data_IF_793146514441
#
_entry.id   IF_793146514441
#
_cell.length_a   1.000
_cell.length_b   1.000
_cell.length_c   1.000
_cell.angle_alpha   90.00
_cell.angle_beta   90.00
_cell.angle_gamma   90.00
#
_symmetry.space_group_name_H-M   'P 1'
#
loop_
_entity.id
_entity.type
_entity.pdbx_description
1 polymer ?
#
# COMPACT_ATOMS: atom_id res chain seq x y z
N UNK A 1 131.87 -19.14 11.71
CA UNK A 1 130.64 -18.81 10.99
C UNK A 1 129.04 -19.02 11.30
N UNK A 2 128.29 -17.96 11.10
CA UNK A 2 127.34 -17.92 11.58
C UNK A 2 125.79 -18.65 12.12
N UNK A 3 125.86 -18.75 13.09
CA UNK A 3 124.02 -19.00 13.37
C UNK A 3 123.42 -18.20 12.85
N UNK A 4 122.15 -18.42 12.36
CA UNK A 4 121.11 -18.40 12.09
C UNK A 4 119.78 -19.14 12.39
N UNK A 5 118.79 -18.67 13.56
CA UNK A 5 117.54 -19.05 14.09
C UNK A 5 116.36 -18.25 13.18
N UNK A 6 115.39 -18.77 12.55
CA UNK A 6 114.26 -18.37 12.22
C UNK A 6 112.93 -19.44 12.40
N UNK A 7 112.00 -18.80 12.99
CA UNK A 7 110.78 -19.71 13.36
C UNK A 7 110.14 -20.31 12.54
N UNK A 8 109.47 -21.43 12.24
CA UNK A 8 108.08 -22.00 12.03
C UNK A 8 106.65 -21.96 13.26
N UNK A 9 106.07 -20.95 12.87
CA UNK A 9 104.79 -20.83 14.02
C UNK A 9 103.72 -19.88 13.13
N UNK A 10 102.59 -20.46 12.72
CA UNK A 10 101.39 -19.98 12.49
C UNK A 10 100.41 -20.90 11.17
N UNK A 11 99.74 -21.83 11.69
CA UNK A 11 98.77 -22.00 11.18
C UNK A 11 97.11 -22.68 11.01
N UNK A 12 97.30 -22.34 12.57
CA UNK A 12 95.75 -22.52 13.58
C UNK A 12 95.22 -21.23 13.59
N UNK A 13 95.73 -20.15 13.34
CA UNK A 13 94.95 -18.95 13.44
C UNK A 13 93.94 -18.08 12.33
N UNK A 14 94.47 -18.92 11.25
CA UNK A 14 94.14 -18.35 10.09
C UNK A 14 92.31 -18.31 10.38
N UNK A 15 92.14 -20.07 10.08
CA UNK A 15 90.58 -20.06 10.25
C UNK A 15 89.74 -19.39 11.16
N UNK A 16 90.25 -19.51 11.89
CA UNK A 16 89.57 -18.04 13.30
C UNK A 16 89.64 -16.87 12.75
N UNK A 17 90.84 -16.37 12.21
CA UNK A 17 90.28 -14.93 11.30
C UNK A 17 89.15 -15.09 10.21
N UNK A 18 89.72 -16.06 9.36
CA UNK A 18 88.57 -15.77 8.18
C UNK A 18 86.97 -16.35 8.47
N UNK A 19 86.83 -17.06 9.63
CA UNK A 19 85.48 -17.17 10.57
C UNK A 19 85.07 -15.78 10.86
N UNK A 20 86.28 -14.87 11.37
CA UNK A 20 85.80 -13.75 12.40
C UNK A 20 85.15 -12.61 11.67
N UNK A 21 85.63 -12.77 9.65
CA UNK A 21 85.45 -11.84 8.80
C UNK A 21 83.60 -12.32 8.45
N UNK A 22 83.68 -13.24 8.46
CA UNK A 22 82.72 -14.08 7.68
C UNK A 22 81.48 -13.92 8.98
N UNK A 23 81.34 -14.21 10.06
CA UNK A 23 80.52 -13.75 11.31
C UNK A 23 79.35 -12.93 11.16
N UNK A 24 79.90 -11.61 11.20
CA UNK A 24 79.67 -10.52 11.01
C UNK A 24 78.33 -10.59 9.87
N UNK A 25 79.04 -10.82 8.59
CA UNK A 25 78.02 -10.73 7.37
C UNK A 25 77.08 -11.83 7.78
N UNK A 26 77.33 -13.09 7.76
CA UNK A 26 76.27 -14.03 8.34
C UNK A 26 75.35 -14.10 9.36
N UNK A 27 75.49 -13.41 10.75
CA UNK A 27 74.84 -12.37 11.32
C UNK A 27 73.79 -11.51 11.01
N UNK A 28 74.19 -10.56 9.76
CA UNK A 28 73.56 -9.65 9.24
C UNK A 28 72.33 -10.39 8.18
N UNK A 29 72.85 -11.30 7.65
CA UNK A 29 71.90 -12.32 6.50
C UNK A 29 70.96 -13.08 7.74
N UNK A 30 71.05 -13.76 8.41
CA UNK A 30 70.48 -14.35 9.82
C UNK A 30 68.96 -13.04 10.10
N UNK A 31 69.68 -12.40 10.62
CA UNK A 31 68.81 -11.31 11.10
C UNK A 31 67.95 -10.45 10.40
N UNK A 32 68.16 -10.25 8.78
CA UNK A 32 67.54 -9.95 7.92
C UNK A 32 66.48 -11.28 7.66
N UNK A 33 66.93 -12.19 7.79
CA UNK A 33 66.18 -13.62 7.55
C UNK A 33 64.58 -13.41 8.51
N UNK A 34 65.11 -13.59 9.58
CA UNK A 34 64.19 -13.20 10.60
C UNK A 34 62.87 -11.98 10.24
N UNK A 35 63.76 -10.71 10.24
CA UNK A 35 62.76 -9.33 9.88
C UNK A 35 62.26 -9.92 9.20
N UNK A 36 62.18 -9.97 8.24
CA UNK A 36 61.61 -10.59 6.69
C UNK A 36 60.63 -11.61 6.89
N UNK A 37 60.83 -12.63 7.57
CA UNK A 37 59.93 -13.95 8.17
C UNK A 37 58.80 -13.09 8.95
N UNK A 38 59.08 -12.35 9.87
CA UNK A 38 58.20 -11.67 11.01
C UNK A 38 57.40 -11.03 10.18
N UNK A 39 58.24 -9.72 9.19
CA UNK A 39 57.00 -9.56 8.44
C UNK A 39 56.28 -9.79 7.70
N UNK A 40 56.85 -11.04 7.09
CA UNK A 40 55.65 -11.93 5.90
C UNK A 40 54.11 -12.80 7.20
N UNK A 41 54.83 -13.07 8.19
CA UNK A 41 54.07 -13.54 8.87
C UNK A 41 52.91 -12.47 9.66
N UNK A 42 53.55 -11.31 9.92
CA UNK A 42 52.43 -10.19 10.05
C UNK A 42 51.60 -10.29 9.29
N UNK A 43 52.28 -9.80 7.84
CA UNK A 43 51.28 -9.55 6.65
C UNK A 43 49.98 -10.65 6.80
N UNK A 44 50.38 -12.10 6.82
CA UNK A 44 49.69 -13.23 6.48
C UNK A 44 48.22 -13.19 7.75
N UNK A 45 48.86 -12.61 9.15
CA UNK A 45 48.03 -11.99 10.51
C UNK A 45 47.22 -11.17 10.22
N UNK A 46 47.38 -9.70 9.92
CA UNK A 46 46.54 -8.80 9.43
C UNK A 46 45.16 -9.09 7.98
N UNK A 47 46.17 -10.20 6.99
CA UNK A 47 45.22 -10.15 5.86
C UNK A 47 43.93 -10.94 6.46
N UNK A 48 44.28 -12.47 7.12
CA UNK A 48 43.49 -13.31 7.98
C UNK A 48 42.11 -12.27 8.78
N UNK A 49 42.99 -11.59 9.77
CA UNK A 49 42.02 -10.53 10.23
C UNK A 49 41.41 -9.81 9.55
N UNK A 50 41.96 -9.32 8.50
CA UNK A 50 40.16 -8.14 7.28
C UNK A 50 39.72 -9.21 7.01
N UNK A 51 40.42 -10.26 6.05
CA UNK A 51 38.95 -11.42 5.98
C UNK A 51 38.42 -12.10 6.75
N UNK A 52 38.09 -12.41 7.97
CA UNK A 52 37.40 -12.55 8.93
C UNK A 52 36.67 -11.53 9.35
N UNK A 53 37.02 -10.42 9.47
CA UNK A 53 36.24 -8.99 9.67
C UNK A 53 34.87 -8.46 8.60
N UNK A 54 35.96 -9.08 7.27
CA UNK A 54 34.98 -8.62 6.24
C UNK A 54 33.89 -9.82 6.04
N UNK A 55 33.53 -11.59 6.89
CA UNK A 55 33.21 -12.45 6.52
C UNK A 55 32.16 -12.27 7.50
N UNK A 56 32.47 -11.41 9.30
CA UNK A 56 31.63 -11.02 10.01
C UNK A 56 30.62 -9.39 9.73
N UNK A 57 31.28 -9.05 8.66
CA UNK A 57 30.35 -7.44 8.38
C UNK A 57 29.48 -8.49 6.89
N UNK A 58 29.83 -9.20 6.28
CA UNK A 58 28.82 -9.73 5.33
C UNK A 58 27.61 -10.15 5.99
N UNK A 59 27.96 -10.94 7.04
CA UNK A 59 26.59 -11.55 7.85
C UNK A 59 25.70 -10.68 8.53
N UNK A 60 25.88 -9.16 8.31
CA UNK A 60 25.26 -8.16 9.12
C UNK A 60 26.09 -7.80 10.55
N UNK A 61 27.04 -8.25 11.02
CA UNK A 61 27.44 -8.02 12.11
C UNK A 61 27.62 -6.44 12.08
N UNK A 62 27.73 -6.25 13.62
CA UNK A 62 28.45 -4.51 13.70
C UNK A 62 29.40 -4.49 13.83
N UNK A 63 29.42 -2.47 13.79
CA UNK A 63 31.26 -2.53 13.65
C UNK A 63 30.97 -0.89 14.40
N UNK A 64 31.69 -0.49 15.46
CA UNK A 64 32.10 0.71 15.91
C UNK A 64 33.97 0.99 16.09
N UNK A 65 33.69 1.83 15.25
CA UNK A 65 35.36 1.89 15.19
C UNK A 65 36.12 2.55 16.63
N UNK A 66 36.98 2.05 16.93
CA UNK A 66 37.88 2.49 18.21
C UNK A 66 37.36 1.64 19.83
N UNK A 67 36.15 1.19 19.51
CA UNK A 67 35.56 0.40 20.59
C UNK A 67 36.21 -0.49 20.77
N UNK A 68 35.73 -1.49 21.80
CA UNK A 68 36.30 -2.80 22.30
C UNK A 68 35.04 -4.04 21.72
N UNK A 69 35.97 -4.94 21.22
CA UNK A 69 35.33 -6.01 20.76
C UNK A 69 33.88 -6.89 21.88
N UNK A 70 33.38 -6.40 21.66
CA UNK A 70 31.82 -7.34 21.96
C UNK A 70 30.93 -7.50 21.26
N UNK A 71 29.97 -7.89 22.44
CA UNK A 71 28.22 -8.36 21.08
C UNK A 71 27.60 -7.05 20.73
N UNK A 72 27.95 -5.80 20.57
CA UNK A 72 27.57 -4.95 19.70
C UNK A 72 28.72 -4.09 18.91
N UNK A 73 29.81 -4.63 19.10
CA UNK A 73 30.98 -4.74 17.63
C UNK A 73 31.87 -6.18 17.43
N UNK A 74 31.26 -6.84 16.91
CA UNK A 74 31.16 -8.23 16.14
C UNK A 74 31.98 -8.34 15.13
N UNK A 75 32.24 -7.75 14.30
CA UNK A 75 33.13 -7.20 13.54
C UNK A 75 34.77 -7.14 14.17
N UNK A 76 34.86 -6.08 14.66
CA UNK A 76 35.75 -6.12 15.37
C UNK A 76 36.15 -6.89 16.76
N UNK A 77 35.54 -8.29 16.83
CA UNK A 77 35.71 -8.95 17.61
C UNK A 77 36.16 -10.40 16.15
N UNK A 78 36.13 -10.61 15.01
CA UNK A 78 36.49 -10.88 14.65
C UNK A 78 37.94 -11.11 13.95
N UNK A 79 37.99 -9.34 13.89
CA UNK A 79 39.13 -9.00 13.58
C UNK A 79 40.48 -9.04 14.66
N UNK A 80 39.77 -9.21 15.60
CA UNK A 80 41.32 -8.87 16.77
C UNK A 80 41.30 -10.43 17.51
N UNK A 81 40.39 -11.05 17.35
CA UNK A 81 40.64 -12.66 17.71
C UNK A 81 41.22 -13.29 16.68
N UNK A 82 41.32 -12.80 15.45
CA UNK A 82 42.17 -13.59 14.01
C UNK A 82 43.80 -13.03 14.14
N UNK A 83 44.13 -11.90 14.63
CA UNK A 83 45.00 -10.39 15.00
C UNK A 83 45.54 -11.42 16.33
N UNK A 84 45.05 -12.23 17.29
CA UNK A 84 45.74 -12.81 18.78
C UNK A 84 46.64 -13.71 17.89
N UNK A 85 48.19 -13.66 19.19
CA UNK A 85 49.40 -14.20 19.35
C UNK A 85 50.20 -14.00 17.80
N UNK A 86 49.79 -12.85 17.29
CA UNK A 86 50.82 -12.52 16.06
C UNK A 86 51.75 -11.54 16.70
N UNK A 87 52.78 -11.68 15.47
CA UNK A 87 53.66 -10.92 16.08
C UNK A 87 53.45 -8.94 16.40
N UNK A 88 52.27 -8.78 16.06
CA UNK A 88 51.92 -7.64 15.64
C UNK A 88 50.41 -7.22 16.43
N UNK A 89 50.34 -6.26 17.00
CA UNK A 89 49.25 -5.49 17.48
C UNK A 89 48.26 -4.52 16.73
N UNK A 90 46.90 -4.97 16.83
CA UNK A 90 46.02 -4.22 15.87
C UNK A 90 45.88 -3.31 17.04
N UNK A 91 45.82 -2.15 16.78
CA UNK A 91 44.97 -1.02 17.43
C UNK A 91 43.41 -0.85 17.34
N UNK A 92 42.55 -1.16 17.59
CA UNK A 92 41.05 -0.60 17.39
C UNK A 92 40.68 0.64 16.43
N UNK A 93 41.52 1.58 16.75
CA UNK A 93 41.00 2.74 16.01
C UNK A 93 41.57 3.01 14.62
N UNK A 94 42.61 1.55 13.74
CA UNK A 94 43.11 1.34 13.01
C UNK A 94 42.61 -0.06 12.27
N UNK A 95 41.39 0.04 12.48
CA UNK A 95 39.73 -0.92 11.89
C UNK A 95 39.13 0.14 11.42
N UNK A 96 38.87 -0.20 9.87
CA UNK A 96 38.21 0.33 9.25
C UNK A 96 36.82 -0.24 8.33
N UNK A 97 35.73 0.17 8.14
CA UNK A 97 34.26 -0.62 7.54
C UNK A 97 34.27 0.29 6.68
N UNK A 98 34.06 -0.44 5.02
CA UNK A 98 33.35 0.58 4.22
C UNK A 98 33.14 -0.17 2.82
N UNK A 99 31.66 0.22 2.22
CA UNK A 99 30.81 0.85 2.76
C UNK A 99 29.81 0.52 4.32
N UNK A 100 29.62 1.13 4.92
CA UNK A 100 28.58 1.26 6.27
C UNK A 100 28.11 -0.30 5.97
N UNK A 101 28.34 -1.43 7.04
CA UNK A 101 27.45 -2.35 7.38
C UNK A 101 26.12 -3.32 6.49
N UNK A 102 26.62 -4.46 6.00
CA UNK A 102 25.45 -5.08 5.52
C UNK A 102 24.39 -5.03 5.76
N UNK A 103 23.20 -4.94 5.63
CA UNK A 103 21.55 -4.68 6.15
C UNK A 103 21.29 -6.15 6.11
N UNK A 104 21.41 -7.01 6.86
CA UNK A 104 20.98 -8.28 6.64
C UNK A 104 19.43 -8.79 6.62
N UNK A 105 18.67 -7.91 6.94
CA UNK A 105 17.23 -7.52 6.56
C UNK A 105 16.97 -6.56 5.82
N UNK A 106 17.77 -5.75 4.80
CA UNK A 106 17.30 -4.92 3.39
C UNK A 106 17.39 -6.03 2.63
N UNK A 107 15.96 -5.51 1.90
CA UNK A 107 15.50 -6.22 0.31
C UNK A 107 16.61 -5.47 -0.50
N UNK A 108 17.51 -5.98 -0.84
CA UNK A 108 18.22 -5.72 -2.00
C UNK A 108 17.44 -6.20 -3.44
N UNK A 109 17.32 -5.76 -4.40
CA UNK A 109 16.38 -6.32 -5.82
C UNK A 109 17.02 -7.38 -6.46
N UNK A 110 16.34 -8.43 -7.03
CA UNK A 110 16.65 -9.69 -7.40
C UNK A 110 16.90 -9.60 -8.69
N UNK A 111 17.28 -8.41 -9.46
CA UNK A 111 18.33 -8.35 -10.59
C UNK A 111 19.61 -7.59 -10.35
N UNK A 112 20.15 -7.44 -8.83
CA UNK A 112 21.24 -6.93 -8.48
C UNK A 112 22.38 -7.77 -7.75
N UNK A 113 23.81 -7.59 -8.09
CA UNK A 113 24.50 -8.19 -7.21
C UNK A 113 24.44 -7.21 -6.56
N UNK A 114 24.28 -8.54 -4.90
CA UNK A 114 24.54 -7.84 -3.51
C UNK A 114 26.00 -6.83 -3.59
N UNK A 115 26.12 -5.83 -2.71
CA UNK A 115 27.08 -4.76 -2.79
C UNK A 115 28.11 -5.79 -1.84
N UNK A 116 29.12 -5.31 -2.03
CA UNK A 116 30.78 -5.63 -1.29
C UNK A 116 31.29 -4.77 -0.22
N UNK A 117 31.59 -5.14 1.22
CA UNK A 117 31.58 -5.05 2.25
C UNK A 117 33.10 -4.71 2.60
N UNK A 118 34.05 -4.01 2.78
CA UNK A 118 35.57 -4.14 2.90
C UNK A 118 35.98 -3.68 4.51
N UNK A 119 36.89 -4.81 5.10
CA UNK A 119 37.24 -4.28 6.23
C UNK A 119 38.78 -4.09 5.86
N UNK A 120 39.44 -2.99 6.43
CA UNK A 120 40.68 -2.75 6.45
C UNK A 120 41.26 -2.43 7.74
N UNK A 121 42.55 -3.26 7.86
CA UNK A 121 43.09 -3.38 9.28
C UNK A 121 44.53 -3.05 9.29
N UNK A 122 44.82 -1.74 10.05
CA UNK A 122 46.17 -1.54 9.68
C UNK A 122 47.10 -1.81 10.95
N UNK A 123 48.37 -2.04 11.33
CA UNK A 123 49.26 -2.39 12.22
C UNK A 123 50.52 -1.69 12.40
N UNK A 124 51.31 -1.62 13.13
CA UNK A 124 52.24 -1.18 12.86
C UNK A 124 52.94 -2.35 13.54
N UNK A 125 54.87 -1.78 12.39
CA UNK A 125 55.28 -3.14 12.60
C UNK A 125 56.83 -2.78 13.28
N UNK A 126 57.31 -3.46 14.03
CA UNK A 126 58.79 -2.86 14.58
C UNK A 126 59.98 -4.14 14.01
N UNK A 127 60.94 -3.51 13.32
CA UNK A 127 61.57 -4.40 12.78
C UNK A 127 62.80 -4.65 14.21
N UNK A 128 63.48 -5.69 14.27
CA UNK A 128 64.18 -6.15 15.52
C UNK A 128 65.57 -5.65 15.26
N UNK A 129 66.10 -5.09 13.72
CA UNK A 129 67.39 -4.86 13.35
C UNK A 129 67.27 -3.59 13.07
N UNK A 130 68.29 -2.53 13.65
CA UNK A 130 68.38 -0.86 13.37
C UNK A 130 68.63 -0.81 12.22
N UNK A 131 69.79 -1.45 11.33
CA UNK A 131 70.11 -1.57 10.16
C UNK A 131 68.81 -1.83 9.03
N UNK A 132 67.93 -2.04 9.10
CA UNK A 132 67.14 -2.41 8.33
C UNK A 132 65.76 -1.31 8.80
N UNK A 133 65.58 -0.56 10.17
CA UNK A 133 64.73 0.29 10.08
C UNK A 133 65.56 1.31 9.72
N UNK A 134 66.58 1.64 9.63
CA UNK A 134 67.30 2.80 8.57
C UNK A 134 67.36 3.09 7.25
N UNK A 135 66.73 1.88 6.51
CA UNK A 135 66.66 1.47 4.98
C UNK A 135 65.06 1.70 4.83
N UNK A 136 64.26 1.35 5.58
CA UNK A 136 62.62 0.72 5.02
C UNK A 136 62.13 2.11 6.34
N UNK A 137 62.52 2.39 7.24
CA UNK A 137 62.01 3.34 7.98
C UNK A 137 61.45 2.52 9.18
N UNK A 138 61.92 2.94 10.81
CA UNK A 138 61.50 2.70 11.63
C UNK A 138 60.22 2.42 12.29
N UNK A 139 59.21 3.02 11.31
CA UNK A 139 57.84 2.97 11.75
C UNK A 139 57.19 1.88 10.34
N UNK A 140 57.02 0.85 10.42
CA UNK A 140 56.59 0.37 9.35
C UNK A 140 54.61 0.23 9.71
N UNK A 141 54.10 0.52 8.46
CA UNK A 141 52.42 0.11 8.91
C UNK A 141 52.52 -0.73 8.29
N UNK A 142 52.05 -1.97 8.59
CA UNK A 142 51.45 -3.05 7.81
C UNK A 142 50.18 -2.55 7.12
N UNK A 143 49.23 -2.84 6.12
CA UNK A 143 47.84 -2.56 5.80
C UNK A 143 47.41 -3.76 4.91
N UNK A 144 45.86 -4.72 5.44
CA UNK A 144 45.46 -5.45 4.35
C UNK A 144 44.07 -4.92 4.71
N UNK A 145 43.27 -5.05 3.50
CA UNK A 145 42.10 -5.01 3.04
C UNK A 145 41.33 -6.45 2.44
N UNK A 146 40.35 -6.71 2.81
CA UNK A 146 39.52 -7.76 2.64
C UNK A 146 38.31 -7.39 2.15
N UNK A 147 37.67 -7.88 1.07
CA UNK A 147 35.85 -7.64 0.83
C UNK A 147 35.01 -9.20 0.77
N UNK A 148 34.23 -8.86 0.94
CA UNK A 148 33.02 -9.93 1.39
C UNK A 148 31.62 -9.62 0.66
N UNK A 149 30.84 -10.32 -0.66
CA UNK A 149 29.62 -10.22 -0.84
C UNK A 149 28.53 -10.12 0.46
N UNK A 150 27.74 -9.15 0.67
CA UNK A 150 26.85 -9.15 1.62
C UNK A 150 25.85 -10.26 1.34
N UNK A 151 25.89 -11.06 2.35
CA UNK A 151 24.34 -12.58 2.42
C UNK A 151 23.18 -11.60 2.16
N UNK A 152 22.44 -11.95 1.32
CA UNK A 152 21.04 -11.36 1.29
C UNK A 152 20.42 -12.73 1.17
N UNK A 153 19.27 -12.67 1.88
CA UNK A 153 18.06 -13.52 2.04
C UNK A 153 17.06 -13.34 0.80
N UNK A 154 16.84 -14.53 -0.11
CA UNK A 154 16.14 -14.29 -1.19
C UNK A 154 15.04 -13.91 -0.92
N UNK A 155 13.97 -12.86 -0.80
CA UNK A 155 12.63 -13.04 -0.43
C UNK A 155 11.79 -14.01 -1.29
N UNK A 156 11.25 -14.74 -0.57
CA UNK A 156 10.98 -15.68 -1.00
C UNK A 156 9.21 -15.15 -1.40
N UNK A 157 8.91 -14.73 -3.15
CA UNK A 157 7.43 -14.16 -3.18
C UNK A 157 6.66 -15.39 -3.44
N UNK A 158 5.80 -15.60 -2.94
CA UNK A 158 4.44 -16.36 -3.04
C UNK A 158 3.53 -15.28 -4.46
N UNK A 159 3.18 -16.45 -5.09
CA UNK A 159 2.43 -16.20 -6.14
C UNK A 159 1.06 -15.71 -5.53
N UNK A 160 0.38 -13.95 -5.23
CA UNK A 160 -0.61 -13.70 -4.65
C UNK A 160 -1.83 -14.75 -5.25
N UNK A 161 -2.68 -15.09 -4.46
CA UNK A 161 -4.00 -16.23 -4.98
C UNK A 161 -4.90 -15.06 -5.92
N UNK A 162 -5.11 -15.32 -6.79
CA UNK A 162 -6.09 -14.27 -7.65
C UNK A 162 -7.35 -14.69 -7.41
N UNK A 163 -8.10 -13.25 -6.83
CA UNK A 163 -8.59 -12.72 -6.62
C UNK A 163 -10.31 -13.15 -7.26
N UNK A 164 -11.56 -13.91 -6.55
CA UNK A 164 -12.57 -13.93 -7.28
C UNK A 164 -13.01 -12.47 -7.85
N UNK A 165 -13.73 -12.31 -8.55
CA UNK A 165 -14.61 -11.54 -9.18
C UNK A 165 -16.53 -11.42 -8.71
N UNK A 166 -16.51 -10.36 -8.65
CA UNK A 166 -17.95 -10.14 -7.91
C UNK A 166 -18.38 -9.27 -9.03
N UNK A 167 -19.71 -9.66 -9.36
CA UNK A 167 -20.93 -9.03 -9.83
C UNK A 167 -21.97 -8.97 -9.94
N UNK A 168 -23.28 -8.37 -9.82
CA UNK A 168 -24.58 -8.73 -9.61
C UNK A 168 -25.16 -7.73 -10.93
N UNK A 169 -26.56 -8.04 -10.34
CA UNK A 169 -27.76 -7.20 -11.35
C UNK A 169 -28.47 -6.97 -10.35
N UNK A 170 -29.35 -5.59 -10.40
CA UNK A 170 -30.82 -5.48 -9.75
C UNK A 170 -31.62 -5.60 -10.78
N UNK A 171 -33.09 -5.47 -10.73
CA UNK A 171 -34.34 -5.72 -11.42
C UNK A 171 -34.24 -4.07 -11.67
N UNK A 172 -34.14 -3.26 -10.75
CA UNK A 172 -34.97 -1.50 -11.04
C UNK A 172 -33.53 -0.66 -10.27
N UNK A 173 -33.26 -0.12 -10.22
CA UNK A 173 -32.02 1.16 -9.90
C UNK A 173 -32.89 2.06 -9.83
N UNK A 174 -34.38 2.62 -9.58
CA UNK A 174 -35.07 3.62 -9.51
C UNK A 174 -36.23 3.39 -9.10
N UNK A 175 -37.22 3.89 -8.12
CA UNK A 175 -38.82 4.29 -8.60
C UNK A 175 -39.02 4.96 -7.30
N UNK A 176 -40.77 4.88 -6.78
CA UNK A 176 -41.31 5.61 -6.14
C UNK A 176 -40.91 5.33 -4.74
N UNK A 177 -41.09 5.31 -3.23
CA UNK A 177 -41.45 4.48 -1.63
C UNK A 177 -42.66 3.61 -2.06
N UNK A 178 -42.96 2.92 -1.65
CA UNK A 178 -42.06 1.65 -0.71
C UNK A 178 -41.38 1.20 -2.23
N UNK A 179 -39.75 0.74 -2.51
CA UNK A 179 -39.39 0.27 -3.42
C UNK A 179 -38.65 -0.94 -3.15
N UNK A 180 -39.34 -2.20 -3.75
CA UNK A 180 -38.47 -3.71 -3.46
C UNK A 180 -37.68 -3.58 -4.84
N UNK A 181 -36.25 -4.01 -4.25
CA UNK A 181 -35.29 -4.40 -5.10
C UNK A 181 -34.69 -5.67 -5.02
N UNK A 182 -34.37 -6.39 -6.11
CA UNK A 182 -34.23 -7.78 -5.83
C UNK A 182 -32.96 -7.57 -6.89
N UNK A 183 -31.84 -8.21 -6.17
CA UNK A 183 -30.48 -8.28 -6.97
C UNK A 183 -29.98 -9.97 -6.69
N UNK A 184 -29.34 -10.14 -8.19
CA UNK A 184 -29.11 -11.80 -8.43
C UNK A 184 -27.30 -11.37 -8.76
N UNK A 185 -26.60 -12.01 -8.37
CA UNK A 185 -24.85 -12.30 -8.05
C UNK A 185 -24.55 -13.28 -9.02
N UNK A 186 -25.60 -14.47 -9.44
CA UNK A 186 -25.12 -15.67 -10.28
C UNK A 186 -23.89 -15.34 -11.49
N UNK A 187 -24.02 -13.90 -11.52
CA UNK A 187 -22.57 -13.83 -12.92
C UNK A 187 -21.15 -13.72 -12.09
N UNK A 188 -21.46 -13.70 -10.52
CA UNK A 188 -20.17 -13.87 -9.59
C UNK A 188 -19.12 -15.20 -10.37
N UNK A 189 -17.72 -14.85 -10.54
CA UNK A 189 -17.31 -16.05 -10.47
C UNK A 189 -15.70 -16.27 -9.59
N UNK A 190 -15.18 -17.52 -9.67
CA UNK A 190 -14.02 -17.99 -8.86
C UNK A 190 -12.72 -18.00 -9.85
N UNK A 191 -11.54 -17.78 -9.35
CA UNK A 191 -10.68 -17.68 -10.64
C UNK A 191 -9.69 -18.54 -10.42
N UNK A 192 -8.51 -19.04 -10.50
CA UNK A 192 -7.76 -19.78 -10.81
C UNK A 192 -8.05 -20.86 -10.07
N UNK A 193 -9.15 -22.03 -10.16
CA UNK A 193 -9.66 -23.43 -9.75
C UNK A 193 -10.37 -23.60 -8.57
N UNK A 194 -10.59 -22.19 -7.81
CA UNK A 194 -11.06 -22.24 -6.40
C UNK A 194 -12.64 -21.75 -6.75
N UNK A 195 -13.70 -21.76 -5.53
CA UNK A 195 -15.23 -22.06 -5.41
C UNK A 195 -15.74 -20.95 -5.12
N UNK A 196 -16.62 -20.24 -5.31
CA UNK A 196 -17.19 -19.32 -4.52
C UNK A 196 -17.90 -20.17 -2.99
N UNK A 197 -18.02 -19.42 -1.69
CA UNK A 197 -18.28 -20.04 -0.62
C UNK A 197 -19.19 -19.04 -0.14
N UNK A 198 -19.09 -17.49 -0.24
CA UNK A 198 -20.18 -16.82 0.50
C UNK A 198 -20.52 -15.51 -0.61
N UNK A 199 -21.22 -15.22 -0.38
CA UNK A 199 -21.89 -13.90 -0.94
C UNK A 199 -22.94 -13.34 0.43
N UNK A 200 -22.41 -11.77 0.71
CA UNK A 200 -22.56 -11.35 1.86
C UNK A 200 -23.04 -9.76 0.88
N UNK A 201 -24.64 -9.48 1.77
CA UNK A 201 -24.94 -7.98 0.94
C UNK A 201 -24.48 -6.97 1.98
N UNK A 202 -24.65 -5.87 1.65
CA UNK A 202 -24.44 -4.69 2.63
C UNK A 202 -25.84 -4.77 3.42
N UNK A 203 -27.06 -4.77 3.04
CA UNK A 203 -28.30 -4.69 3.62
C UNK A 203 -28.35 -6.01 4.66
N UNK A 204 -27.38 -6.69 4.91
CA UNK A 204 -27.31 -7.53 6.25
C UNK A 204 -27.87 -9.36 5.20
N UNK A 205 -27.82 -9.11 3.91
CA UNK A 205 -28.27 -10.66 3.34
C UNK A 205 -27.03 -11.48 3.11
N UNK A 206 -27.32 -12.57 2.73
CA UNK A 206 -26.57 -13.87 2.08
C UNK A 206 -27.20 -14.60 0.86
N UNK A 207 -26.12 -14.94 -0.04
CA UNK A 207 -26.57 -15.81 -1.08
C UNK A 207 -26.55 -15.20 -2.21
N UNK A 208 -26.81 -15.68 -3.18
CA UNK A 208 -26.94 -15.84 -4.95
C UNK A 208 -27.78 -14.62 -5.15
N UNK A 209 -29.29 -15.06 -4.81
CA UNK A 209 -30.09 -14.06 -4.64
C UNK A 209 -30.73 -13.43 -3.28
N UNK A 210 -31.26 -12.05 -3.33
CA UNK A 210 -31.31 -11.31 -2.63
C UNK A 210 -32.51 -9.80 -2.59
N UNK A 211 -32.89 -9.69 -1.88
CA UNK A 211 -33.99 -8.86 -1.79
C UNK A 211 -33.88 -7.86 -0.77
N UNK A 212 -34.21 -6.55 -0.69
CA UNK A 212 -34.35 -5.54 0.02
C UNK A 212 -35.62 -4.32 -0.16
N UNK A 213 -36.54 -3.78 1.26
CA UNK A 213 -37.29 -3.00 0.31
C UNK A 213 -36.73 -1.44 1.38
N UNK A 214 -36.63 -0.22 0.19
CA UNK A 214 -36.84 1.11 0.49
C UNK A 214 -38.01 1.77 0.70
N UNK A 215 -38.31 1.97 1.87
CA UNK A 215 -39.83 2.83 2.54
C UNK A 215 -39.33 4.56 2.35
N UNK A 216 -38.34 4.77 2.47
CA UNK A 216 -37.59 6.35 2.31
C UNK A 216 -36.79 6.55 1.28
N UNK A 217 -37.56 8.11 1.20
CA UNK A 217 -37.19 8.74 -0.07
C UNK A 217 -35.66 8.72 0.10
N UNK A 218 -34.54 8.42 -1.17
CA UNK A 218 -33.16 8.97 -0.51
C UNK A 218 -32.71 7.74 -1.86
N UNK A 219 -30.75 8.22 -1.68
CA UNK A 219 -30.19 7.13 -2.15
C UNK A 219 -29.81 6.30 -1.76
N UNK A 220 -29.81 4.64 -2.25
CA UNK A 220 -28.92 3.95 -1.37
C UNK A 220 -27.80 3.03 -2.13
N UNK A 221 -27.05 2.45 -1.59
CA UNK A 221 -25.93 1.76 -1.98
C UNK A 221 -25.96 0.18 -1.52
N UNK A 222 -25.86 -0.25 -2.60
CA UNK A 222 -25.88 -1.79 -2.50
C UNK A 222 -24.43 -2.45 -2.80
N UNK A 223 -23.97 -3.22 -1.62
CA UNK A 223 -22.90 -3.94 -1.75
C UNK A 223 -22.88 -5.15 -2.01
N UNK A 224 -22.00 -6.12 -2.45
CA UNK A 224 -21.86 -7.58 -2.79
C UNK A 224 -20.76 -7.52 -2.52
N UNK A 225 -20.22 -8.61 -1.42
CA UNK A 225 -18.76 -8.96 -1.03
C UNK A 225 -19.10 -10.72 -1.21
N UNK A 226 -18.04 -11.10 -2.07
CA UNK A 226 -17.98 -12.55 -2.69
C UNK A 226 -16.85 -13.17 -2.05
N UNK A 227 -16.54 -14.33 -1.22
CA UNK A 227 -15.71 -15.15 -1.01
C UNK A 227 -15.52 -16.55 -1.35
N UNK A 228 -14.22 -16.80 -2.03
CA UNK A 228 -14.18 -17.83 -2.54
C UNK A 228 -13.56 -18.78 -1.57
N UNK A 229 -13.23 -20.40 -1.90
CA UNK A 229 -12.42 -21.26 -0.94
C UNK A 229 -11.13 -21.39 -0.62
N UNK A 230 -10.32 -20.07 -0.87
CA UNK A 230 -9.12 -19.80 0.17
C UNK A 230 -9.16 -18.43 0.27
N UNK A 231 -10.39 -18.39 1.06
CA UNK A 231 -10.69 -17.19 1.56
C UNK A 231 -10.49 -15.52 0.41
N UNK A 232 -10.11 -15.21 -0.47
CA UNK A 232 -9.85 -14.18 -1.42
C UNK A 232 -11.38 -13.51 -1.42
N UNK A 233 -11.19 -12.25 -1.47
CA UNK A 233 -13.00 -11.63 -1.65
C UNK A 233 -12.58 -10.44 -2.42
N UNK A 234 -13.93 -9.88 -3.44
CA UNK A 234 -13.84 -8.87 -4.30
C UNK A 234 -15.56 -8.35 -3.92
N UNK A 235 -15.53 -7.10 -4.55
CA UNK A 235 -16.89 -6.97 -4.38
C UNK A 235 -17.32 -6.03 -5.47
N UNK A 236 -18.87 -5.66 -5.58
CA UNK A 236 -19.59 -4.87 -6.72
C UNK A 236 -20.59 -3.96 -6.10
N UNK A 237 -21.00 -2.86 -6.15
CA UNK A 237 -21.35 -2.21 -6.19
C UNK A 237 -22.55 -1.70 -6.75
N UNK A 238 -23.88 -1.21 -6.57
CA UNK A 238 -24.80 0.21 -7.30
C UNK A 238 -25.58 0.91 -6.48
N UNK A 239 -26.15 1.80 -7.46
CA UNK A 239 -26.79 3.18 -6.68
C UNK A 239 -27.97 2.94 -6.84
N UNK A 240 -28.94 3.06 -6.00
CA UNK A 240 -30.64 2.75 -6.14
C UNK A 240 -31.04 4.20 -5.60
N UNK A 241 -32.16 4.80 -6.33
CA UNK A 241 -32.81 6.22 -6.54
C UNK A 241 -34.00 5.65 -5.99
N UNK A 242 -34.37 6.05 -5.28
CA UNK A 242 -35.77 6.05 -4.20
C UNK A 242 -36.80 7.48 -4.24
N UNK A 243 -37.59 7.60 -5.40
CA UNK A 243 -37.95 9.05 -5.46
C UNK A 243 -39.32 8.81 -4.46
N UNK A 244 -39.90 10.26 -4.10
CA UNK A 244 -41.38 10.48 -3.88
C UNK A 244 -42.35 9.48 -4.57
N UNK A 245 -43.40 9.00 -3.74
CA UNK A 245 -44.43 7.82 -4.23
C UNK A 245 -45.19 8.99 -4.76
N UNK A 246 -45.33 8.95 -6.06
CA UNK A 246 -46.53 9.33 -6.77
C UNK A 246 -47.67 9.46 -6.61
N UNK A 247 -48.39 10.38 -5.54
CA UNK A 247 -49.34 10.20 -5.15
C UNK A 247 -50.59 10.14 -6.11
N UNK A 248 -51.60 9.59 -5.77
CA UNK A 248 -52.97 9.12 -7.09
C UNK A 248 -53.07 10.19 -7.74
N UNK A 249 -52.50 10.26 -9.12
CA UNK A 249 -53.13 10.79 -10.10
C UNK A 249 -54.18 11.51 -10.40
N UNK A 250 -54.81 12.61 -9.54
CA UNK A 250 -55.96 13.06 -9.68
C UNK A 250 -56.06 13.70 -11.15
N UNK A 251 -58.07 13.16 -11.64
CA UNK A 251 -57.82 13.13 -13.03
C UNK A 251 -58.72 14.86 -12.95
N UNK A 252 -58.39 15.71 -14.38
CA UNK A 252 -58.85 16.84 -14.52
C UNK A 252 -60.30 17.34 -14.67
N UNK A 253 -60.72 18.21 -13.84
CA UNK A 253 -61.80 18.58 -13.65
C UNK A 253 -62.36 19.66 -15.26
N UNK A 254 -63.55 19.96 -15.60
CA UNK A 254 -64.11 20.69 -16.45
C UNK A 254 -65.09 20.89 -16.77
N UNK A 255 -66.03 22.40 -16.49
CA UNK A 255 -67.30 22.25 -17.54
C UNK A 255 -67.65 22.93 -18.56
N UNK A 256 -68.63 22.68 -19.31
CA UNK A 256 -69.41 24.14 -19.86
C UNK A 256 -70.54 24.48 -19.66
N UNK A 257 -70.89 25.73 -20.12
CA UNK A 257 -71.92 26.65 -19.82
C UNK A 257 -72.99 26.76 -20.41
N UNK A 258 -74.16 26.55 -21.10
CA UNK A 258 -74.91 26.72 -22.46
C UNK A 258 -76.46 27.24 -21.99
N UNK A 259 -76.52 28.45 -22.29
CA UNK A 259 -78.18 29.22 -21.89
C UNK A 259 -78.84 28.53 -22.52
N UNK A 260 -79.59 28.55 -21.62
CA UNK A 260 -81.33 27.52 -21.45
C UNK A 260 -82.39 28.56 -21.63
N UNK A 261 -82.46 30.13 -21.79
CA UNK A 261 -83.46 30.65 -21.15
C UNK A 261 -83.62 31.18 -23.04
N UNK A 262 -85.36 31.37 -23.24
CA UNK A 262 -85.66 32.52 -23.62
C UNK A 262 -85.92 33.95 -23.24
N UNK A 263 -85.96 34.75 -23.53
CA UNK A 263 -85.11 36.09 -23.13
C UNK A 263 -85.92 36.87 -21.86
N UNK A 264 -86.21 36.12 -20.67
CA UNK A 264 -86.55 37.01 -19.41
C UNK A 264 -85.32 36.79 -18.37
N UNK A 265 -85.65 37.75 -17.34
CA UNK A 265 -84.70 37.96 -16.28
C UNK A 265 -85.59 37.12 -15.03
N UNK A 266 -84.75 35.95 -14.31
CA UNK A 266 -83.68 35.96 -14.37
C UNK A 266 -82.89 35.01 -15.22
N UNK A 267 -82.03 34.58 -16.17
CA UNK A 267 -81.15 34.20 -17.31
C UNK A 267 -80.96 32.73 -16.63
N UNK A 268 -81.49 31.62 -17.53
CA UNK A 268 -81.18 30.44 -16.95
C UNK A 268 -80.54 29.69 -17.67
N UNK A 269 -79.31 29.35 -17.11
CA UNK A 269 -78.03 28.60 -18.26
C UNK A 269 -77.87 26.84 -17.37
N UNK A 270 -77.52 25.61 -18.32
CA UNK A 270 -77.34 24.44 -17.84
C UNK A 270 -75.79 24.88 -17.38
N UNK A 271 -75.05 24.39 -16.14
CA UNK A 271 -73.91 23.64 -15.98
C UNK A 271 -73.40 22.19 -16.33
N UNK A 272 -72.71 22.16 -16.90
CA UNK A 272 -72.00 20.39 -17.23
C UNK A 272 -71.26 20.25 -16.72
N UNK A 273 -70.67 19.33 -15.76
CA UNK A 273 -69.62 19.21 -15.15
C UNK A 273 -68.78 17.95 -15.31
N UNK A 274 -67.56 17.86 -15.89
CA UNK A 274 -66.57 16.86 -16.78
C UNK A 274 -65.47 16.64 -15.95
N UNK A 275 -65.09 15.05 -15.95
CA UNK A 275 -63.44 14.95 -15.29
C UNK A 275 -63.10 14.15 -16.41
N UNK A 276 -61.48 14.22 -16.45
CA UNK A 276 -60.72 13.57 -17.77
C UNK A 276 -59.89 12.82 -16.62
N UNK A 277 -59.64 11.93 -17.05
CA UNK A 277 -60.31 10.87 -17.27
C UNK A 277 -61.47 10.15 -16.49
N UNK A 278 -62.80 10.17 -17.12
CA UNK A 278 -64.48 9.82 -16.78
C UNK A 278 -64.82 8.77 -15.85
N UNK A 279 -63.67 8.22 -15.14
CA UNK A 279 -64.19 6.99 -14.52
C UNK A 279 -64.81 6.98 -12.87
N UNK A 280 -66.12 6.73 -12.91
CA UNK A 280 -66.98 6.60 -11.42
C UNK A 280 -67.69 7.78 -10.82
N UNK A 281 -68.28 7.13 -9.77
CA UNK A 281 -69.22 8.28 -8.94
C UNK A 281 -68.40 9.85 -8.05
N UNK A 282 -68.78 10.53 -8.97
CA UNK A 282 -67.76 12.13 -8.03
C UNK A 282 -68.96 12.52 -7.29
N UNK A 283 -68.65 12.95 -6.29
CA UNK A 283 -69.28 14.34 -6.04
C UNK A 283 -68.85 15.61 -6.01
N UNK A 284 -69.99 16.41 -6.73
CA UNK A 284 -69.96 17.63 -7.10
C UNK A 284 -70.36 18.77 -6.35
N UNK A 285 -69.96 19.94 -6.22
CA UNK A 285 -69.91 20.95 -5.80
C UNK A 285 -69.63 22.23 -6.65
N UNK A 286 -70.70 22.92 -6.79
CA UNK A 286 -70.78 24.33 -7.50
C UNK A 286 -70.30 25.13 -6.81
N UNK A 287 -69.46 26.08 -6.55
CA UNK A 287 -69.32 27.65 -5.49
C UNK A 287 -69.48 28.60 -6.60
N UNK A 288 -68.84 29.80 -5.78
CA UNK A 288 -68.97 31.24 -6.39
C UNK A 288 -70.23 32.34 -6.48
N UNK A 289 -70.73 32.61 -7.74
CA UNK A 289 -71.78 33.24 -8.01
C UNK A 289 -72.92 32.14 -7.76
N UNK A 290 -73.19 30.84 -7.40
CA UNK A 290 -73.79 30.05 -7.39
C UNK A 290 -73.79 29.25 -6.19
N UNK A 291 -74.46 28.44 -5.38
CA UNK A 291 -74.01 27.63 -4.64
C UNK A 291 -75.35 26.41 -4.94
N UNK A 292 -74.91 25.03 -5.44
CA UNK A 292 -75.19 23.96 -6.07
C UNK A 292 -74.79 22.58 -6.05
N UNK A 293 -75.32 21.76 -6.29
CA UNK A 293 -74.79 19.82 -6.02
C UNK A 293 -74.88 19.45 -7.02
N UNK A 294 -74.37 18.36 -7.63
CA UNK A 294 -74.37 17.57 -8.53
C UNK A 294 -74.15 18.05 -10.24
N UNK A 295 -73.70 16.88 -11.21
CA UNK A 295 -73.26 17.03 -12.22
C UNK A 295 -73.67 18.00 -12.62
N UNK A 296 -74.67 17.98 -13.57
CA UNK A 296 -75.05 18.60 -14.00
C UNK A 296 -76.52 19.64 -13.38
N UNK A 297 -76.88 20.96 -13.62
CA UNK A 297 -77.36 21.83 -13.03
C UNK A 297 -77.93 22.81 -13.88
N UNK A 298 -79.16 23.07 -13.84
CA UNK A 298 -79.52 24.44 -13.90
C UNK A 298 -79.73 25.84 -13.28
N UNK A 299 -79.09 26.80 -13.37
CA UNK A 299 -78.83 27.59 -12.37
C UNK A 299 -79.26 29.30 -13.08
N UNK A 300 -80.33 29.89 -11.96
CA UNK A 300 -80.48 31.19 -12.58
C UNK A 300 -79.43 32.46 -11.95
N UNK A 301 -79.08 33.27 -12.91
CA UNK A 301 -78.37 34.46 -13.33
C UNK A 301 -78.81 35.68 -12.36
N UNK A 302 -78.68 36.15 -11.18
CA UNK A 302 -79.25 36.88 -10.76
C UNK A 302 -79.41 38.32 -11.53
N UNK A 303 -78.47 38.52 -12.78
CA UNK A 303 -78.02 39.92 -13.17
C UNK A 303 -77.48 39.63 -14.94
N UNK A 304 -77.89 39.93 -15.47
CA UNK A 304 -76.48 39.97 -16.96
C UNK A 304 -75.28 40.50 -16.32
N UNK A 305 -74.11 39.58 -17.44
CA UNK A 305 -72.51 39.96 -16.99
C UNK A 305 -72.08 38.88 -16.56
N UNK A 306 -70.77 38.81 -16.14
CA UNK A 306 -69.81 37.66 -16.17
C UNK A 306 -69.90 37.71 -14.83
N UNK A 307 -70.24 36.40 -14.43
CA UNK A 307 -70.42 35.66 -13.14
C UNK A 307 -69.02 34.65 -13.04
N UNK A 308 -68.52 34.40 -12.18
CA UNK A 308 -67.73 33.74 -11.58
C UNK A 308 -67.50 32.30 -11.24
N UNK A 309 -67.49 30.79 -11.74
CA UNK A 309 -68.39 29.97 -11.12
C UNK A 309 -67.06 28.83 -11.25
N UNK A 310 -67.14 28.27 -9.84
CA UNK A 310 -66.15 27.16 -9.74
C UNK A 310 -66.71 25.69 -9.61
N UNK A 311 -66.48 24.73 -10.51
CA UNK A 311 -66.83 22.93 -10.01
C UNK A 311 -65.56 22.44 -9.40
N UNK A 312 -66.49 22.15 -8.08
CA UNK A 312 -65.97 20.93 -7.30
C UNK A 312 -65.96 19.78 -7.59
N UNK A 313 -64.64 18.78 -8.06
CA UNK A 313 -65.62 17.37 -7.84
C UNK A 313 -64.14 16.93 -7.05
N UNK A 314 -64.86 15.74 -6.27
CA UNK A 314 -64.31 15.12 -5.10
C UNK A 314 -64.47 13.38 -5.26
N UNK A 315 -63.63 12.71 -5.16
CA UNK A 315 -63.71 11.19 -5.22
C UNK A 315 -62.84 10.52 -4.20
N UNK A 316 -62.97 10.09 -2.76
CA UNK A 316 -62.15 9.52 -1.64
C UNK A 316 -61.30 11.09 -1.46
N UNK A 317 -59.67 10.65 -1.72
CA UNK A 317 -58.52 11.55 -1.48
C UNK A 317 -58.63 12.56 -2.39
N UNK A 318 -59.02 12.18 -4.03
CA UNK A 318 -59.48 13.20 -4.79
C UNK A 318 -59.82 14.40 -4.49
N UNK A 319 -59.33 15.78 -4.75
CA UNK A 319 -60.22 17.00 -5.05
C UNK A 319 -59.87 17.81 -6.35
N UNK A 320 -60.48 17.93 -7.07
CA UNK A 320 -60.00 18.29 -8.13
C UNK A 320 -61.12 19.76 -8.61
N UNK A 321 -60.63 20.92 -9.05
CA UNK A 321 -61.62 22.22 -9.14
C UNK A 321 -61.00 22.78 -10.61
N UNK A 322 -62.48 23.54 -11.27
CA UNK A 322 -62.03 24.01 -12.81
C UNK A 322 -63.04 25.33 -12.15
N UNK A 323 -62.77 26.12 -12.51
CA UNK A 323 -62.95 28.00 -12.59
C UNK A 323 -63.22 28.77 -13.66
N UNK A 324 -64.05 28.98 -14.01
CA UNK A 324 -64.02 29.97 -15.32
C UNK A 324 -65.69 31.19 -15.52
N UNK A 325 -64.72 32.06 -16.31
CA UNK A 325 -66.19 33.27 -15.95
C UNK A 325 -67.17 33.02 -16.84
N UNK A 326 -68.48 32.72 -16.36
CA UNK A 326 -70.02 32.51 -17.21
C UNK A 326 -70.44 33.90 -17.49
N UNK A 327 -70.95 34.51 -18.65
CA UNK A 327 -71.31 35.19 -19.22
C UNK A 327 -72.79 35.12 -18.90
N UNK A 328 -73.85 35.69 -18.39
CA UNK A 328 -74.77 35.51 -18.66
C UNK A 328 -75.34 36.49 -19.66
N UNK A 329 -76.73 36.55 -20.57
CA UNK A 329 -76.47 37.38 -21.60
C UNK A 329 -77.37 38.44 -20.84
#
# INVERSE_FOLDING_TARGET
MLTVFKRSARSRGQSLAEFALILPVLLLLLLTAIDLGRLMYSQITITNAAKEGALVASQGGSFQSGQPCNSSNSVMCGVLTEAEGGFVEVDRTRVELSPAVCDKNAQYPISGSPPNVAVSVEAPFDVITPIIGDIIGANLVLKATADAQCLVVPAVTYPSLPAPTATFTADRTSGPAPLTVNVDAGASSATGGATLTSYAWSFGASGVLASTDYTVVGTYTITLTVTDSRGQTDTDSKTITVGPGGGPVCPTAAFTATDTSNPGNPHRMRLNGTVTPSSGGWSWEWTGAITASGQSRQVNFPSAGPHSVTLTATKGACTVAATQTVTAP
#
